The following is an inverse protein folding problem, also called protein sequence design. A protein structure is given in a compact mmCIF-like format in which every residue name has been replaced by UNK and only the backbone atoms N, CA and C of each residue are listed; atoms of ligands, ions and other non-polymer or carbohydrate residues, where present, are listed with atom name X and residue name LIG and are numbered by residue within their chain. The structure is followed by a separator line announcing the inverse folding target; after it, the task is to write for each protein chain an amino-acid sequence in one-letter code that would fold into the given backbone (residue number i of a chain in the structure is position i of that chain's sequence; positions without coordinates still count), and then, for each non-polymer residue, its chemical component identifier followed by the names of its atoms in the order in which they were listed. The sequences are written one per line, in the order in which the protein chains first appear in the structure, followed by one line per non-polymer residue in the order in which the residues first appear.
data_IF_875959761584
#
_entry.id   IF_875959761584
#
_cell.length_a   1.000
_cell.length_b   1.000
_cell.length_c   1.000
_cell.angle_alpha   90.00
_cell.angle_beta   90.00
_cell.angle_gamma   90.00
#
_symmetry.space_group_name_H-M   'P 1'
#
loop_
_entity.id
_entity.type
_entity.pdbx_description
1 polymer ?
#
# COMPACT_ATOMS: atom_id res chain seq x y z
N UNK A 1 16.06 -2.68 21.22
CA UNK A 1 15.38 -2.59 19.73
C UNK A 1 14.55 -3.06 19.48
N UNK A 2 13.37 -2.67 19.27
CA UNK A 2 12.25 -3.87 19.06
C UNK A 2 12.30 -4.42 17.48
N UNK A 3 12.02 -5.54 17.32
CA UNK A 3 12.12 -6.71 16.11
C UNK A 3 11.34 -6.09 15.07
N UNK A 4 11.77 -5.63 13.84
CA UNK A 4 10.54 -5.35 12.89
C UNK A 4 9.59 -6.17 12.92
N UNK A 5 8.30 -5.60 12.33
CA UNK A 5 7.62 -6.41 11.69
C UNK A 5 7.88 -7.11 10.39
N UNK A 6 8.38 -6.43 9.48
CA UNK A 6 8.49 -7.13 8.21
C UNK A 6 10.66 -7.01 8.37
N UNK A 7 10.85 -7.99 7.59
CA UNK A 7 12.66 -7.71 7.41
C UNK A 7 12.69 -8.40 6.47
N UNK A 8 13.10 -7.75 5.61
CA UNK A 8 13.93 -8.18 4.32
C UNK A 8 15.28 -8.29 3.89
N UNK A 9 16.17 -9.22 3.26
CA UNK A 9 17.48 -9.41 3.72
C UNK A 9 18.26 -10.08 2.45
N UNK A 10 18.60 -9.13 1.37
CA UNK A 10 19.17 -9.64 -0.30
C UNK A 10 18.41 -9.76 -0.94
N UNK A 11 17.27 -9.16 -0.94
CA UNK A 11 15.46 -9.68 -1.62
C UNK A 11 15.34 -9.04 -3.02
N UNK A 12 15.90 -10.33 -4.25
CA UNK A 12 15.51 -10.41 -5.03
C UNK A 12 14.02 -10.63 -5.68
N UNK A 13 13.65 -9.82 -7.09
CA UNK A 13 12.71 -10.44 -7.83
C UNK A 13 12.59 -10.34 -9.20
N UNK A 14 12.83 -11.29 -10.15
CA UNK A 14 12.84 -11.14 -11.47
C UNK A 14 11.31 -11.77 -12.51
N UNK A 15 10.94 -11.08 -13.54
CA UNK A 15 9.80 -11.37 -13.82
C UNK A 15 10.02 -11.72 -15.13
N UNK A 16 9.51 -12.67 -16.00
CA UNK A 16 9.82 -12.91 -17.22
C UNK A 16 9.44 -11.50 -18.14
N UNK A 17 10.20 -11.14 -18.72
CA UNK A 17 10.00 -9.93 -20.02
C UNK A 17 9.29 -10.52 -21.16
N UNK A 18 7.59 -10.34 -21.25
CA UNK A 18 7.00 -11.06 -22.21
C UNK A 18 7.19 -10.09 -23.55
N UNK A 19 7.86 -8.60 -23.25
CA UNK A 19 7.84 -7.88 -24.46
C UNK A 19 8.93 -8.79 -25.74
N UNK A 20 10.12 -9.48 -24.99
CA UNK A 20 11.36 -10.35 -25.80
C UNK A 20 10.55 -11.73 -26.21
N UNK A 21 9.47 -12.41 -26.02
CA UNK A 21 8.79 -13.40 -26.24
C UNK A 21 9.09 -13.72 -27.75
N UNK A 22 10.41 -15.12 -27.48
CA UNK A 22 9.93 -15.15 -29.06
C UNK A 22 9.11 -16.74 -29.07
N UNK A 23 8.76 -17.38 -30.19
CA UNK A 23 8.03 -18.08 -30.19
C UNK A 23 8.72 -19.71 -30.06
N UNK A 24 7.94 -20.04 -29.39
CA UNK A 24 8.68 -21.31 -28.39
C UNK A 24 10.00 -21.31 -27.60
N UNK A 25 10.41 -20.56 -27.30
CA UNK A 25 10.99 -19.82 -26.15
C UNK A 25 10.29 -19.48 -25.09
N UNK A 26 11.11 -19.55 -23.77
CA UNK A 26 10.35 -19.20 -22.45
C UNK A 26 11.13 -17.60 -22.46
N UNK A 27 10.43 -16.62 -22.30
CA UNK A 27 10.74 -15.11 -22.11
C UNK A 27 11.83 -15.03 -21.45
N UNK A 28 13.13 -14.31 -21.74
CA UNK A 28 14.40 -14.07 -20.33
C UNK A 28 13.80 -13.47 -19.30
N UNK A 29 14.49 -13.50 -18.05
CA UNK A 29 14.33 -13.09 -16.64
C UNK A 29 14.63 -11.46 -17.02
N UNK A 30 13.83 -10.70 -16.71
CA UNK A 30 14.44 -9.44 -15.66
C UNK A 30 14.02 -9.04 -14.47
N UNK A 31 15.38 -8.71 -13.77
CA UNK A 31 15.60 -8.14 -12.57
C UNK A 31 14.82 -7.18 -11.91
N UNK A 32 13.87 -6.80 -11.26
CA UNK A 32 13.28 -6.20 -11.17
C UNK A 32 13.79 -5.42 -9.96
N UNK A 33 13.61 -6.14 -8.81
CA UNK A 33 14.14 -6.04 -7.43
C UNK A 33 15.83 -6.71 -7.37
N UNK A 34 16.20 -5.99 -6.75
CA UNK A 34 18.38 -6.32 -6.53
C UNK A 34 18.50 -6.07 -5.39
N UNK A 35 18.63 -7.42 -4.71
CA UNK A 35 19.83 -7.37 -3.36
C UNK A 35 19.12 -6.07 -2.32
N UNK A 36 17.59 -6.25 -2.24
CA UNK A 36 16.99 -5.02 -0.87
C UNK A 36 17.19 -5.51 0.05
N UNK A 37 17.68 -4.74 1.18
CA UNK A 37 17.74 -4.67 2.41
C UNK A 37 16.59 -4.06 3.10
N UNK A 38 15.68 -3.80 4.41
CA UNK A 38 14.90 -3.50 4.45
C UNK A 38 14.21 -4.10 5.67
N UNK A 39 14.19 -3.21 6.74
CA UNK A 39 13.62 -3.10 8.55
C UNK A 39 12.18 -2.43 8.11
N UNK A 40 11.09 -2.66 8.51
CA UNK A 40 10.04 -1.93 8.67
C UNK A 40 9.26 -2.68 9.92
N UNK A 41 9.46 -1.04 10.45
CA UNK A 41 8.71 -1.29 12.37
C UNK A 41 7.42 -0.97 12.41
N UNK A 42 7.11 -2.22 13.57
CA UNK A 42 5.63 -2.07 13.77
C UNK A 42 5.12 -0.62 14.13
N UNK A 43 3.70 -0.72 13.64
CA UNK A 43 3.25 0.47 13.48
C UNK A 43 3.26 1.98 13.22
N UNK A 44 4.83 1.71 12.31
CA UNK A 44 5.48 2.83 11.47
C UNK A 44 5.02 2.84 9.67
N UNK A 45 4.73 4.27 9.49
CA UNK A 45 4.89 4.65 8.22
C UNK A 45 6.43 4.35 7.13
N UNK A 46 6.43 3.30 6.16
CA UNK A 46 7.62 3.96 6.21
C UNK A 46 6.82 4.74 4.06
N UNK A 47 7.33 5.43 3.77
CA UNK A 47 7.58 5.62 2.38
C UNK A 47 8.40 5.25 1.49
N UNK A 48 7.89 4.75 0.08
CA UNK A 48 8.64 4.06 -0.82
C UNK A 48 8.55 4.92 -2.00
N UNK A 49 9.89 5.46 -2.68
CA UNK A 49 9.70 6.72 -3.79
C UNK A 49 10.74 6.28 -4.52
N UNK A 50 10.13 7.03 -5.22
CA UNK A 50 11.43 6.59 -7.31
C UNK A 50 10.36 6.90 -8.24
N UNK A 51 11.66 6.79 -9.12
CA UNK A 51 10.34 6.98 -10.27
C UNK A 51 9.76 6.02 -11.23
N UNK A 52 8.38 6.11 -11.98
CA UNK A 52 8.26 5.05 -12.58
C UNK A 52 9.08 4.30 -13.26
N UNK A 53 8.74 2.81 -13.13
CA UNK A 53 9.90 1.60 -13.39
C UNK A 53 10.44 1.51 -12.13
N UNK A 54 11.29 2.02 -11.20
CA UNK A 54 12.22 1.77 -10.37
C UNK A 54 11.69 0.27 -9.52
N UNK A 55 10.74 -0.33 -9.48
CA UNK A 55 10.38 -2.26 -8.96
C UNK A 55 9.51 -1.67 -7.38
N UNK A 56 9.10 -0.38 -7.11
CA UNK A 56 8.23 -0.04 -6.19
C UNK A 56 7.16 -1.05 -5.63
N UNK A 57 6.15 -0.94 -6.72
CA UNK A 57 5.02 -2.07 -6.68
C UNK A 57 5.24 -3.34 -6.63
N UNK A 58 6.20 -3.82 -7.80
CA UNK A 58 6.76 -4.96 -7.41
C UNK A 58 7.00 -5.64 -5.92
N UNK A 59 8.28 -5.13 -5.04
CA UNK A 59 8.61 -4.83 -4.05
C UNK A 59 7.70 -4.78 -3.02
N UNK A 60 6.70 -3.76 -2.78
CA UNK A 60 5.23 -3.64 -2.43
C UNK A 60 4.61 -5.15 -2.69
N UNK A 61 4.35 -5.66 -3.89
CA UNK A 61 3.75 -7.06 -3.83
C UNK A 61 4.25 -7.97 -3.40
N UNK A 62 5.63 -8.12 -3.32
CA UNK A 62 6.28 -8.94 -2.79
C UNK A 62 6.23 -9.16 -1.17
N UNK A 63 6.17 -7.78 -0.62
CA UNK A 63 6.54 -7.72 1.26
C UNK A 63 5.23 -8.41 1.13
N UNK A 64 3.94 -8.00 0.90
CA UNK A 64 2.24 -8.81 0.74
C UNK A 64 2.45 -9.89 -0.07
N UNK A 65 3.65 -10.80 -0.32
CA UNK A 65 3.69 -12.64 -0.89
C UNK A 65 2.25 -12.29 -2.33
N UNK A 66 2.10 -11.45 -2.80
CA UNK A 66 1.29 -11.21 -3.91
C UNK A 66 2.36 -11.60 -5.52
N UNK A 67 3.77 -11.70 -5.00
CA UNK A 67 4.46 -11.89 -5.72
C UNK A 67 5.76 -13.16 -5.26
N UNK A 68 6.18 -14.00 -5.01
CA UNK A 68 7.23 -14.47 -4.65
C UNK A 68 8.40 -13.90 -4.85
N UNK A 69 9.52 -14.09 -4.77
CA UNK A 69 10.92 -13.43 -4.40
C UNK A 69 11.21 -14.49 -5.22
N UNK A 70 12.89 -14.33 -5.60
CA UNK A 70 13.36 -14.80 -6.98
C UNK A 70 14.72 -15.34 -5.58
N UNK A 71 15.03 -14.37 -4.69
CA UNK A 71 16.24 -14.93 -3.85
C UNK A 71 15.77 -13.80 -2.76
N UNK A 72 17.07 -14.31 -1.75
CA UNK A 72 16.31 -13.29 -0.49
C UNK A 72 16.12 -14.46 0.47
N UNK A 73 15.49 -13.50 1.61
CA UNK A 73 14.71 -13.72 2.65
C UNK A 73 13.45 -12.78 3.07
N UNK A 74 12.34 -12.94 3.32
CA UNK A 74 11.37 -11.90 3.69
C UNK A 74 10.78 -12.80 4.86
N UNK A 75 10.78 -11.76 6.00
CA UNK A 75 10.43 -11.83 7.32
C UNK A 75 9.57 -11.02 7.70
N UNK A 76 8.29 -12.22 8.21
CA UNK A 76 6.97 -11.43 8.84
C UNK A 76 7.02 -12.05 10.45
N UNK A 77 7.28 -11.02 10.86
CA UNK A 77 7.34 -11.45 12.67
C UNK A 77 8.15 -12.24 13.26
N UNK A 78 9.53 -12.43 13.03
CA UNK A 78 10.67 -12.89 12.41
C UNK A 78 10.55 -14.10 12.37
N UNK A 79 9.29 -14.68 11.09
CA UNK A 79 9.03 -15.81 10.48
C UNK A 79 9.17 -15.57 9.14
N UNK A 80 10.39 -16.29 8.68
CA UNK A 80 10.94 -16.42 7.00
C UNK A 80 9.20 -17.21 6.38
N UNK A 81 9.09 -16.19 5.18
CA UNK A 81 7.52 -16.29 4.35
C UNK A 81 7.95 -16.32 2.72
N UNK A 82 9.53 -16.02 2.31
CA UNK A 82 9.71 -16.23 0.84
C UNK A 82 9.71 -17.66 -0.04
N UNK A 83 9.55 -18.77 0.88
CA UNK A 83 9.58 -19.84 0.00
C UNK A 83 8.27 -20.21 0.76
N UNK A 84 7.19 -19.45 1.48
CA UNK A 84 5.99 -20.47 1.79
C UNK A 84 4.88 -20.61 0.81
N UNK A 85 4.13 -22.09 0.96
CA UNK A 85 3.35 -21.98 0.19
C UNK A 85 2.24 -21.32 -0.02
N UNK A 86 1.24 -21.37 -0.56
CA UNK A 86 -0.18 -20.75 -0.46
C UNK A 86 -1.20 -21.13 1.06
N UNK A 87 -0.87 -22.33 1.42
CA UNK A 87 -1.25 -23.06 2.35
C UNK A 87 -0.84 -22.21 3.86
N UNK A 88 0.24 -22.49 4.07
CA UNK A 88 1.09 -21.57 5.01
C UNK A 88 0.94 -20.15 4.82
N UNK A 89 0.54 -19.74 3.69
CA UNK A 89 0.40 -18.11 3.33
C UNK A 89 -1.24 -18.09 3.65
N UNK A 90 -1.59 -18.99 3.66
CA UNK A 90 -3.61 -17.87 3.97
C UNK A 90 -3.97 -17.70 5.18
N UNK A 91 -3.48 -17.99 6.40
CA UNK A 91 -3.80 -17.35 7.83
C UNK A 91 -2.98 -15.90 7.49
N UNK A 92 -1.86 -15.61 6.85
CA UNK A 92 -0.90 -14.52 6.83
C UNK A 92 -1.59 -13.37 5.98
N UNK A 93 -2.69 -13.52 4.77
CA UNK A 93 -3.38 -13.39 3.73
C UNK A 93 -4.29 -12.23 4.60
N UNK A 94 -4.62 -12.48 5.72
CA UNK A 94 -5.94 -11.45 6.31
C UNK A 94 -4.63 -10.38 7.28
N UNK A 95 -3.99 -10.27 7.49
CA UNK A 95 -2.63 -9.92 8.23
C UNK A 95 -2.15 -8.81 7.34
N UNK A 96 -1.86 -9.43 5.99
CA UNK A 96 -0.81 -8.43 5.15
C UNK A 96 -2.06 -7.79 3.81
N UNK A 97 -1.82 -7.07 3.70
CA UNK A 97 -3.41 -6.65 2.81
C UNK A 97 -2.57 -5.47 1.90
N UNK A 98 -3.28 -5.26 1.10
CA UNK A 98 -2.61 -4.05 -0.42
C UNK A 98 -4.04 -3.50 -1.13
N UNK A 99 -3.83 -2.02 -1.18
CA UNK A 99 -4.51 -1.07 -1.01
C UNK A 99 -3.98 -1.35 -2.98
N UNK A 100 -4.57 -1.24 -3.67
CA UNK A 100 -4.19 -0.95 -5.44
C UNK A 100 -3.84 0.72 -5.43
N UNK A 101 -3.61 0.56 -6.55
CA UNK A 101 -3.56 1.95 -7.59
C UNK A 101 -4.75 2.07 -7.76
N UNK A 102 -5.14 1.70 -8.90
CA UNK A 102 -6.53 1.89 -9.24
C UNK A 102 -7.57 1.58 -9.18
N UNK A 103 -8.59 1.95 -8.38
CA UNK A 103 -9.57 1.68 -7.42
C UNK A 103 -10.67 0.97 -8.69
N UNK A 104 -10.71 1.56 -9.85
CA UNK A 104 -11.37 1.49 -11.16
C UNK A 104 -11.59 -0.20 -10.77
N UNK A 105 -10.19 -0.72 -11.43
CA UNK A 105 -10.06 -2.34 -11.91
C UNK A 105 -9.74 -3.32 -10.51
N UNK A 106 -9.93 -2.27 -9.65
CA UNK A 106 -9.75 -3.48 -8.56
C UNK A 106 -11.03 -3.59 -7.42
N UNK A 107 -11.72 -3.04 -8.05
CA UNK A 107 -13.46 -3.06 -7.31
C UNK A 107 -14.29 -4.02 -8.83
N UNK A 108 -15.02 -5.13 -8.62
CA UNK A 108 -15.54 -5.59 -9.06
C UNK A 108 -16.74 -4.89 -9.63
N UNK A 109 -17.10 -4.12 -10.86
CA UNK A 109 -18.06 -3.45 -11.44
C UNK A 109 -19.53 -3.89 -11.47
N UNK A 110 -19.42 -5.40 -11.42
CA UNK A 110 -20.44 -6.24 -11.08
C UNK A 110 -20.86 -6.75 -10.09
N UNK A 111 -20.35 -6.45 -8.58
CA UNK A 111 -20.99 -6.77 -7.29
C UNK A 111 -21.01 -4.99 -6.34
N UNK A 112 -22.15 -5.09 -5.65
CA UNK A 112 -22.48 -4.22 -5.11
C UNK A 112 -21.57 -3.89 -4.00
N UNK A 113 -21.60 -2.80 -3.32
CA UNK A 113 -20.28 -2.43 -2.21
C UNK A 113 -20.56 -3.73 -1.16
N UNK A 114 -21.96 -3.56 -1.01
CA UNK A 114 -22.09 -4.68 0.60
C UNK A 114 -21.44 -5.96 -0.03
N UNK A 115 -21.57 -6.40 -0.97
CA UNK A 115 -20.85 -7.83 -1.31
C UNK A 115 -19.34 -7.58 -1.74
N UNK A 116 -18.48 -6.96 -2.26
CA UNK A 116 -17.44 -6.24 -2.37
C UNK A 116 -16.73 -6.21 -1.13
N UNK A 117 -17.22 -5.42 0.08
CA UNK A 117 -16.95 -5.71 1.50
C UNK A 117 -17.22 -6.96 1.92
N UNK A 118 -18.38 -7.57 1.26
CA UNK A 118 -18.20 -8.96 2.00
C UNK A 118 -16.84 -10.08 1.99
N UNK A 119 -16.61 -10.09 0.58
CA UNK A 119 -15.81 -11.15 0.36
C UNK A 119 -14.54 -11.54 0.89
N UNK A 120 -14.03 -10.31 1.37
CA UNK A 120 -12.72 -11.29 2.53
C UNK A 120 -13.29 -11.59 3.34
N UNK A 121 -14.14 -11.40 4.12
CA UNK A 121 -15.04 -12.01 5.45
C UNK A 121 -15.65 -13.01 5.05
N UNK A 122 -15.92 -13.55 3.78
CA UNK A 122 -16.64 -14.94 3.31
C UNK A 122 -15.31 -15.96 3.52
N UNK A 123 -14.16 -15.16 2.80
CA UNK A 123 -12.83 -15.99 2.66
C UNK A 123 -12.41 -16.49 4.13
N UNK A 124 -12.65 -15.82 5.03
CA UNK A 124 -11.60 -15.97 5.99
C UNK A 124 -12.39 -16.33 7.93
N UNK A 125 -13.92 -15.49 7.68
CA UNK A 125 -14.62 -15.86 8.69
C UNK A 125 -15.78 -16.62 8.55
N UNK A 126 -15.54 -18.00 9.08
CA UNK A 126 -16.17 -19.04 8.60
C UNK A 126 -17.52 -18.93 9.84
N UNK A 127 -18.72 -18.95 9.50
CA UNK A 127 -19.71 -19.13 10.60
C UNK A 127 -20.99 -18.48 10.30
N UNK A 128 -20.17 -16.82 10.20
CA UNK A 128 -20.87 -15.60 9.52
C UNK A 128 -21.85 -15.55 8.66
N UNK A 129 -22.76 -15.03 8.93
CA UNK A 129 -24.71 -15.41 8.05
C UNK A 129 -24.37 -14.05 7.52
N UNK A 130 -25.24 -14.16 6.13
CA UNK A 130 -25.13 -13.30 5.27
C UNK A 130 -25.68 -11.49 5.81
N UNK A 131 -26.85 -11.95 6.90
CA UNK A 131 -26.88 -10.57 7.40
C UNK A 131 -25.59 -9.88 8.40
N UNK A 132 -25.18 -10.47 9.05
CA UNK A 132 -23.79 -10.12 9.89
C UNK A 132 -22.25 -10.03 9.41
N UNK A 133 -22.24 -10.33 7.84
CA UNK A 133 -21.31 -9.59 6.54
C UNK A 133 -21.76 -8.47 6.15
N UNK A 134 -23.10 -8.26 5.75
CA UNK A 134 -23.90 -6.83 5.95
C UNK A 134 -23.76 -5.99 6.70
N UNK A 135 -23.83 -6.29 7.97
CA UNK A 135 -23.85 -5.93 9.23
C UNK A 135 -22.25 -5.18 9.08
N UNK A 136 -21.29 -5.57 9.32
CA UNK A 136 -19.91 -5.51 9.62
C UNK A 136 -19.25 -4.90 8.27
N UNK A 137 -19.91 -5.12 7.10
CA UNK A 137 -19.98 -3.82 5.35
C UNK A 137 -20.18 -2.44 5.92
N UNK A 138 -21.37 -2.59 6.44
CA UNK A 138 -21.69 -0.99 7.09
C UNK A 138 -21.06 -0.60 8.02
N UNK A 139 -20.22 -1.14 8.98
CA UNK A 139 -19.64 -0.19 10.31
C UNK A 139 -18.16 -0.20 9.51
N UNK A 140 -17.63 -1.09 7.90
CA UNK A 140 -16.97 -0.45 7.30
C UNK A 140 -16.71 0.92 6.64
N UNK A 141 -18.13 1.16 5.96
CA UNK A 141 -18.48 2.31 5.55
C UNK A 141 -18.17 3.74 6.35
N UNK A 142 -18.69 3.15 8.09
CA UNK A 142 -18.45 4.50 8.51
C UNK A 142 -17.51 4.47 9.25
N UNK A 143 -16.57 3.70 9.27
CA UNK A 143 -15.14 3.41 9.55
C UNK A 143 -14.78 4.65 8.06
N UNK A 144 -14.82 4.25 7.00
CA UNK A 144 -14.02 4.92 5.81
C UNK A 144 -14.34 6.63 5.66
N UNK A 145 -16.10 7.15 6.47
CA UNK A 145 -16.58 8.44 6.47
C UNK A 145 -17.68 8.09 5.01
N UNK A 146 -18.16 6.77 5.12
CA UNK A 146 -18.90 6.68 3.67
C UNK A 146 -20.85 6.45 4.58
N UNK A 147 -21.77 7.02 3.80
CA UNK A 147 -23.02 6.57 4.21
C UNK A 147 -23.08 5.02 4.33
N UNK A 148 -23.90 4.44 4.65
CA UNK A 148 -24.55 2.64 5.25
C UNK A 148 -24.99 2.67 3.77
N UNK A 149 -25.94 3.78 3.21
CA UNK A 149 -26.86 4.18 2.08
C UNK A 149 -26.21 3.39 0.52
N UNK A 150 -24.63 3.04 0.79
CA UNK A 150 -23.73 2.90 -0.35
C UNK A 150 -23.67 1.07 -0.37
N UNK A 151 -24.17 1.00 0.73
CA UNK A 151 -23.75 -0.50 0.11
C UNK A 151 -24.77 -1.36 -0.86
N UNK A 152 -25.77 -0.97 -1.17
CA UNK A 152 -26.95 -1.35 -2.52
C UNK A 152 -25.99 -0.75 -3.53
N UNK A 153 -25.25 0.43 -3.41
CA UNK A 153 -24.74 0.94 -4.81
C UNK A 153 -23.53 0.20 -5.39
N UNK A 154 -23.50 0.08 -6.53
CA UNK A 154 -22.57 -0.12 -7.61
C UNK A 154 -21.09 0.62 -7.56
N UNK A 155 -19.53 0.30 -8.07
CA UNK A 155 -18.75 1.04 -7.99
C UNK A 155 -18.92 2.46 -8.81
N UNK A 156 -19.81 1.62 -10.25
CA UNK A 156 -19.47 3.03 -11.40
C UNK A 156 -20.70 4.17 -11.13
N UNK A 157 -20.97 4.31 -9.78
CA UNK A 157 -22.35 4.81 -9.04
C UNK A 157 -21.30 5.38 -7.74
N UNK A 158 -20.36 5.50 -7.50
CA UNK A 158 -19.24 6.52 -6.61
C UNK A 158 -18.68 7.59 -7.54
N UNK A 159 -17.87 8.37 -6.95
CA UNK A 159 -17.17 9.14 -7.44
C UNK A 159 -15.64 8.49 -7.10
N UNK A 160 -14.42 9.10 -7.24
CA UNK A 160 -13.11 8.38 -7.53
C UNK A 160 -12.36 8.69 -6.56
N UNK A 161 -12.65 9.23 -5.04
CA UNK A 161 -12.45 9.11 -4.05
C UNK A 161 -13.14 8.28 -2.93
N UNK A 162 -14.76 8.17 -3.52
CA UNK A 162 -15.66 7.60 -2.63
C UNK A 162 -15.29 5.71 -2.66
N UNK A 163 -15.20 5.74 -4.35
CA UNK A 163 -14.47 4.38 -4.60
C UNK A 163 -12.73 4.00 -3.38
N UNK A 164 -11.99 4.79 -3.60
CA UNK A 164 -10.75 4.83 -3.07
C UNK A 164 -11.18 4.21 -1.71
N UNK A 165 -12.13 5.15 -1.00
CA UNK A 165 -12.32 5.19 0.41
C UNK A 165 -12.82 3.39 0.41
N UNK A 166 -13.80 2.69 -0.35
CA UNK A 166 -14.04 1.63 -0.45
C UNK A 166 -12.85 0.44 -0.59
N UNK A 167 -12.28 0.91 -1.34
CA UNK A 167 -10.34 -0.27 -1.45
C UNK A 167 -10.36 -0.13 -0.13
N UNK A 168 -9.85 1.10 0.41
CA UNK A 168 -9.37 1.34 2.09
C UNK A 168 -10.09 0.13 3.14
N UNK A 169 -11.54 0.51 3.16
CA UNK A 169 -12.52 0.08 3.71
C UNK A 169 -12.23 -1.93 3.64
N UNK A 170 -12.19 -2.27 2.21
CA UNK A 170 -12.27 -4.08 1.84
C UNK A 170 -10.45 -4.12 2.69
N UNK A 171 -9.67 -3.38 2.41
CA UNK A 171 -8.17 -3.89 3.01
C UNK A 171 -8.38 -3.74 4.59
N UNK A 172 -8.92 -3.05 5.11
CA UNK A 172 -8.93 -3.44 6.42
C UNK A 172 -10.21 -4.09 7.32
N UNK A 173 -10.72 -4.36 6.37
CA UNK A 173 -12.09 -5.53 6.61
C UNK A 173 -12.00 -6.64 7.48
N UNK A 174 -10.45 -7.21 7.54
CA UNK A 174 -9.60 -8.64 8.18
C UNK A 174 -8.68 -7.89 9.53
N UNK A 175 -8.85 -6.66 9.91
CA UNK A 175 -8.12 -6.35 11.02
C UNK A 175 -6.68 -6.47 10.53
N UNK A 176 -6.12 -5.94 9.64
CA UNK A 176 -4.67 -5.88 9.29
C UNK A 176 -3.82 -5.57 9.65
N UNK A 177 -2.64 -5.98 10.40
CA UNK A 177 -1.47 -5.55 10.82
C UNK A 177 -0.35 -5.04 9.69
N UNK A 178 -0.39 -5.18 8.68
CA UNK A 178 0.78 -4.21 7.65
C UNK A 178 -0.30 -4.04 6.26
N UNK A 179 -0.25 -3.10 5.93
CA UNK A 179 -0.83 -2.44 4.58
C UNK A 179 0.31 -1.97 3.85
N UNK A 180 0.51 -2.35 2.34
CA UNK A 180 1.07 -1.83 1.36
C UNK A 180 -0.27 -0.73 0.32
N UNK A 181 -0.01 0.65 0.42
CA UNK A 181 -1.33 1.51 -0.36
C UNK A 181 0.10 1.86 -1.37
N UNK A 182 -0.59 1.48 -2.67
CA UNK A 182 0.28 1.24 -3.64
C UNK A 182 -0.44 2.62 -4.89
N UNK A 183 0.19 3.89 -5.10
CA UNK A 183 0.07 4.99 -5.38
C UNK A 183 -1.44 5.55 -5.29
N UNK A 184 -2.16 5.12 -4.30
CA UNK A 184 -3.62 5.17 -4.19
C UNK A 184 -4.74 6.70 -3.80
N UNK A 185 -3.71 7.75 -3.92
CA UNK A 185 -4.15 9.42 -4.18
C UNK A 185 -3.57 10.05 -5.34
N UNK A 186 -3.24 8.77 -6.48
CA UNK A 186 -2.80 9.69 -7.53
C UNK A 186 -4.12 9.65 -8.27
N UNK A 187 -4.42 10.57 -9.31
CA UNK A 187 -5.36 11.19 -9.85
C UNK A 187 -6.57 11.86 -9.16
N UNK A 188 -6.31 11.89 -8.06
CA UNK A 188 -7.16 12.10 -7.18
C UNK A 188 -7.05 14.20 -7.12
N UNK A 189 -8.24 14.76 -6.75
CA UNK A 189 -8.14 16.43 -6.43
C UNK A 189 -7.61 16.79 -4.91
N UNK A 190 -6.94 17.72 -4.66
CA UNK A 190 -5.74 17.72 -3.85
C UNK A 190 -6.77 17.85 -2.43
N UNK A 191 -8.30 18.35 -2.20
CA UNK A 191 -9.18 17.87 -1.09
C UNK A 191 -9.42 16.76 -0.72
N UNK A 192 -9.55 16.05 -1.57
CA UNK A 192 -9.86 14.45 -1.52
C UNK A 192 -8.51 13.55 -1.25
N UNK A 193 -7.33 13.98 -1.99
CA UNK A 193 -6.16 13.31 -1.45
C UNK A 193 -5.68 13.81 0.36
N UNK A 194 -6.24 15.20 0.52
CA UNK A 194 -5.93 15.53 1.90
C UNK A 194 -6.60 14.42 2.88
N UNK A 195 -8.21 14.11 2.40
CA UNK A 195 -9.27 13.51 3.21
C UNK A 195 -8.72 12.13 3.26
N UNK A 196 -7.96 11.47 1.90
CA UNK A 196 -7.57 9.73 2.47
C UNK A 196 -6.33 10.04 3.19
N UNK A 197 -5.75 10.87 2.94
CA UNK A 197 -4.44 11.24 3.99
C UNK A 197 -4.51 11.06 5.02
N UNK A 198 -5.56 12.14 6.07
CA UNK A 198 -6.40 12.03 7.01
C UNK A 198 -6.67 10.91 7.69
N UNK A 199 -7.60 10.17 6.48
CA UNK A 199 -8.53 9.02 6.98
C UNK A 199 -7.20 8.00 7.30
N UNK A 200 -5.94 7.98 6.29
CA UNK A 200 -4.83 6.62 6.61
C UNK A 200 -4.41 6.94 8.11
N UNK A 201 -4.12 8.12 8.76
CA UNK A 201 -3.62 8.60 9.43
C UNK A 201 -4.20 8.14 10.77
N UNK A 202 -5.45 8.48 11.00
CA UNK A 202 -6.37 8.15 11.96
C UNK A 202 -6.42 6.39 11.63
N UNK A 203 -6.68 5.56 11.03
CA UNK A 203 -6.36 4.25 10.96
C UNK A 203 -5.25 3.49 11.20
N UNK A 204 -4.19 4.70 11.29
CA UNK A 204 -2.79 3.84 11.41
C UNK A 204 -2.93 3.92 13.12
N UNK A 205 -3.42 5.42 13.33
CA UNK A 205 -3.18 5.29 14.91
C UNK A 205 -4.12 4.43 15.59
N UNK A 206 -5.06 4.40 15.28
CA UNK A 206 -7.04 3.58 15.73
C UNK A 206 -6.29 1.63 15.72
N UNK A 207 -5.79 1.34 14.78
CA UNK A 207 -5.72 -0.10 14.33
C UNK A 207 -4.58 -0.14 14.71
N UNK A 208 -3.08 0.39 14.71
CA UNK A 208 -2.04 0.20 15.40
C UNK A 208 -1.34 -0.46 13.86
N UNK A 209 -1.58 0.03 12.97
CA UNK A 209 -0.86 -0.06 11.51
C UNK A 209 0.33 -0.14 11.11
N UNK A 210 0.86 -0.66 10.32
CA UNK A 210 1.96 -0.76 9.96
C UNK A 210 2.22 -0.76 8.60
N UNK A 211 2.56 0.48 7.94
CA UNK A 211 2.08 1.22 6.42
C UNK A 211 3.15 1.39 5.64
N UNK A 212 2.95 0.87 4.15
CA UNK A 212 4.51 1.19 3.45
C UNK A 212 3.31 1.68 2.25
N UNK A 213 3.61 2.84 1.88
CA UNK A 213 2.93 4.21 0.65
C UNK A 213 3.91 4.20 -0.16
N UNK A 214 3.32 3.57 -1.21
CA UNK A 214 4.22 4.22 -2.57
C UNK A 214 3.70 5.34 -3.27
N UNK A 215 4.65 6.17 -3.45
CA UNK A 215 3.78 7.26 -4.49
C UNK A 215 5.29 7.99 -4.77
N UNK A 216 5.20 8.39 -5.99
CA UNK A 216 5.85 9.40 -7.01
C UNK A 216 5.83 10.59 -6.02
N UNK A 217 4.46 11.19 -5.10
CA UNK A 217 4.33 12.76 -5.32
C UNK A 217 5.29 12.63 -3.50
N UNK A 218 6.28 13.25 -3.39
CA UNK A 218 7.16 13.23 -2.28
C UNK A 218 6.59 14.42 -1.16
N UNK A 219 5.39 15.10 -1.40
CA UNK A 219 4.75 16.50 -0.32
C UNK A 219 4.01 15.33 0.20
N UNK A 220 3.23 14.77 -0.32
CA UNK A 220 2.34 13.44 0.56
C UNK A 220 3.48 12.44 1.32
N UNK A 221 4.06 11.70 0.86
CA UNK A 221 4.74 11.14 1.60
C UNK A 221 5.67 11.66 2.85
N UNK A 222 6.32 13.04 2.75
CA UNK A 222 6.56 13.68 3.65
C UNK A 222 5.76 14.10 4.75
N UNK A 223 4.28 14.38 4.63
CA UNK A 223 3.00 14.37 5.93
C UNK A 223 3.01 12.89 6.39
N UNK A 224 2.65 12.44 5.69
CA UNK A 224 2.37 10.70 5.88
C UNK A 224 3.41 9.90 6.49
N UNK A 225 4.44 9.70 6.43
CA UNK A 225 5.73 8.83 6.56
C UNK A 225 6.51 9.36 7.51
N UNK A 226 6.66 8.35 8.43
CA UNK A 226 8.16 8.23 9.31
C UNK A 226 9.36 8.38 8.71
N UNK A 227 9.54 7.42 8.19
CA UNK A 227 10.88 7.28 7.37
C UNK A 227 10.63 7.10 5.61
N UNK A 228 11.85 7.16 4.67
CA UNK A 228 11.36 7.07 3.41
C UNK A 228 12.34 5.73 3.17
N UNK A 229 12.23 5.24 2.22
CA UNK A 229 13.35 4.59 0.82
C UNK A 229 13.23 5.00 0.03
N UNK A 230 14.46 5.20 -0.80
CA UNK A 230 14.35 5.52 -2.31
C UNK A 230 14.85 4.73 -3.02
N UNK A 231 13.91 4.47 -3.92
CA UNK A 231 14.54 3.46 -5.08
C UNK A 231 14.97 3.81 -6.14
N UNK A 232 15.61 3.21 -7.13
CA UNK A 232 16.82 3.52 -7.95
C UNK A 232 16.77 2.61 -8.78
N UNK A 233 16.30 1.99 -9.92
CA UNK A 233 16.76 0.95 -10.93
C UNK A 233 16.84 -0.80 -9.54
N UNK A 234 15.74 -1.01 -9.21
CA UNK A 234 15.56 -2.11 -8.22
C UNK A 234 16.29 -1.83 -7.04
N UNK A 235 16.93 -1.12 -6.81
CA UNK A 235 17.71 -1.02 -5.39
C UNK A 235 17.00 -0.23 -4.41
N UNK A 236 17.36 -0.24 -3.45
CA UNK A 236 17.15 1.15 -2.27
C UNK A 236 18.38 1.91 -1.84
N UNK A 237 18.67 2.60 -2.90
CA UNK A 237 19.85 3.71 -3.27
C UNK A 237 19.92 4.74 -1.75
N UNK A 238 18.92 5.29 -1.17
CA UNK A 238 18.99 5.86 -0.22
C UNK A 238 17.79 5.93 1.33
N UNK A 239 18.30 5.40 2.37
CA UNK A 239 16.99 5.48 3.24
C UNK A 239 17.12 6.31 4.42
N UNK A 240 16.13 6.60 5.26
CA UNK A 240 16.62 7.20 6.31
C UNK A 240 15.24 8.03 7.19
N UNK A 241 14.54 8.77 8.28
CA UNK A 241 13.86 9.63 8.97
C UNK A 241 13.58 10.22 7.95
N UNK A 242 11.78 10.90 7.62
CA UNK A 242 11.44 11.68 6.34
C UNK A 242 12.43 12.98 6.71
N UNK A 243 12.26 13.75 7.95
CA UNK A 243 13.11 14.66 8.22
C UNK A 243 14.14 14.88 7.92
N UNK A 244 15.19 13.77 7.82
CA UNK A 244 16.77 13.77 7.39
C UNK A 244 16.49 13.41 5.90
N UNK A 245 15.83 12.76 4.90
CA UNK A 245 16.14 12.36 3.55
C UNK A 245 15.89 13.58 2.73
N UNK A 246 14.65 14.82 3.80
CA UNK A 246 14.36 15.54 2.64
C UNK A 246 14.71 17.24 3.42
N UNK A 247 16.02 17.08 4.61
CA UNK A 247 17.02 18.10 5.05
C UNK A 247 18.40 17.97 4.52
N UNK A 248 18.58 16.87 4.31
CA UNK A 248 19.82 16.62 4.21
C UNK A 248 20.43 14.72 3.05
N UNK A 249 19.77 15.18 1.83
CA UNK A 249 19.90 13.66 1.08
C UNK A 249 21.06 13.64 0.74
N UNK A 250 21.76 12.46 0.86
CA UNK A 250 23.08 11.80 0.73
C UNK A 250 23.18 11.48 -0.35
N UNK A 251 22.13 11.07 -1.47
CA UNK A 251 22.75 9.96 -2.74
C UNK A 251 22.32 10.70 -3.40
N UNK A 252 22.90 10.96 -4.79
CA UNK A 252 22.99 12.63 -6.06
C UNK A 252 21.42 12.24 -6.69
N UNK A 253 21.13 10.83 -6.75
CA UNK A 253 19.28 10.28 -7.07
C UNK A 253 17.88 11.17 -6.43
N UNK A 254 18.60 10.56 -5.18
CA UNK A 254 17.56 11.61 -3.98
C UNK A 254 17.71 13.08 -4.16
N UNK A 255 18.73 13.62 -4.93
CA UNK A 255 18.39 15.16 -4.70
C UNK A 255 18.08 15.46 -5.53
N UNK A 256 18.48 14.78 -6.89
CA UNK A 256 17.66 15.15 -8.20
C UNK A 256 16.21 14.94 -8.41
N UNK A 257 15.66 13.67 -7.24
CA UNK A 257 14.14 13.43 -7.20
C UNK A 257 13.38 14.75 -6.22
N UNK A 258 14.03 15.15 -5.19
CA UNK A 258 13.74 16.07 -4.68
C UNK A 258 13.63 17.59 -5.21
N UNK A 259 14.58 17.76 -6.43
CA UNK A 259 14.63 19.41 -6.92
C UNK A 259 13.81 19.22 -8.08
N UNK A 260 13.30 18.01 -8.93
CA UNK A 260 12.31 17.33 -9.50
C UNK A 260 11.17 17.77 -9.29
N UNK A 261 10.53 18.18 -7.92
CA UNK A 261 9.21 18.24 -7.24
C UNK A 261 9.33 19.56 -6.57
N UNK A 262 8.65 20.53 -7.67
CA UNK A 262 8.03 21.36 -6.94
C UNK A 262 7.52 21.24 -5.77
N UNK A 263 8.60 21.17 -4.22
CA UNK A 263 7.78 21.27 -3.06
C UNK A 263 7.21 22.70 -3.05
N UNK A 264 5.84 22.62 -2.43
CA UNK A 264 5.22 23.90 -2.42
C UNK A 264 5.50 24.16 -1.05
N UNK A 265 6.06 25.10 -0.27
CA UNK A 265 6.16 25.53 1.25
C UNK A 265 4.97 24.45 1.86
N UNK A 266 4.74 23.44 2.20
CA UNK A 266 4.37 22.87 2.49
C UNK A 266 3.91 22.86 4.42
N UNK A 267 3.20 23.94 4.50
CA UNK A 267 2.56 24.38 5.82
C UNK A 267 2.18 22.54 6.46
N UNK A 268 3.02 22.22 7.56
CA UNK A 268 2.25 20.58 7.51
C UNK A 268 1.05 20.92 8.54
N UNK A 269 0.44 21.75 8.47
CA UNK A 269 -1.13 22.05 8.88
C UNK A 269 -2.01 22.01 7.76
N UNK A 270 -1.51 22.08 6.38
CA UNK A 270 -2.39 22.30 5.50
C UNK A 270 -3.68 21.25 5.77
N UNK A 271 -3.36 19.45 6.11
CA UNK A 271 -4.12 18.61 6.18
C UNK A 271 -5.10 19.22 7.11
N UNK A 272 -4.73 19.91 8.57
CA UNK A 272 -5.72 20.09 9.22
C UNK A 272 -6.62 21.09 8.74
N UNK A 273 -6.07 22.29 7.76
CA UNK A 273 -6.83 23.21 7.34
C UNK A 273 -7.99 22.45 6.55
N UNK A 274 -8.09 21.40 5.75
CA UNK A 274 -8.33 20.89 5.07
C UNK A 274 -10.13 20.72 5.55
N UNK A 275 -9.87 19.89 6.69
CA UNK A 275 -10.79 19.32 8.01
C UNK A 275 -11.90 20.44 8.41
N UNK A 276 -11.71 21.56 8.25
CA UNK A 276 -12.64 23.05 8.48
C UNK A 276 -13.46 23.40 7.32
N UNK A 277 -13.30 22.74 5.90
CA UNK A 277 -14.24 23.31 5.21
C UNK A 277 -15.74 22.61 5.06
N UNK A 278 -16.32 22.96 5.14
CA UNK A 278 -18.34 22.54 5.45
C UNK A 278 -18.58 21.51 4.47
#
# INVERSE_FOLDING_TARGET
MTEPLLSLRGLCVSLPDRSRQRLFRAPPLLDIVRNVDLDIARGSALGLVGESGSGKTTLGRTMVRLIAPTGGTLRYGGRDIAASDEAALRPLRAKLQMIFQNPQSSLNPRLTIAQTLARPLEAFSRGAGRAERRRRAGELLDVVGLPKAFLDRYPHELSGGQRQRVGIARAIALDPEFIVADEIVSGLDVSTQAQILLLLRRLRAELNLTLVFISHDLSVVRVLCDDVAVMSNGEIVERGSTARIFASPQHAYTRELLESVPLPDVDPGWITQASSIP
#
